data_IF_275766005707
#
_entry.id   IF_275766005707
#
_cell.length_a   1.000
_cell.length_b   1.000
_cell.length_c   1.000
_cell.angle_alpha   90.00
_cell.angle_beta   90.00
_cell.angle_gamma   90.00
#
_symmetry.space_group_name_H-M   'P 1'
#
loop_
_entity.id
_entity.type
_entity.pdbx_description
1 polymer ?
#
# COMPACT_ATOMS: atom_id res chain seq x y z
N UNK A 1 -87.73 31.76 34.58
CA UNK A 1 -86.47 31.31 35.61
C UNK A 1 -85.79 29.74 35.49
N UNK A 2 -86.71 28.38 35.30
CA UNK A 2 -86.53 27.29 35.19
C UNK A 2 -86.14 26.82 33.66
N UNK A 3 -86.68 27.42 32.63
CA UNK A 3 -86.54 26.98 31.42
C UNK A 3 -84.39 27.21 31.22
N UNK A 4 -84.90 28.43 31.72
CA UNK A 4 -83.17 28.98 31.15
C UNK A 4 -81.84 28.52 32.15
N UNK A 5 -82.30 27.56 33.15
CA UNK A 5 -81.64 26.88 34.30
C UNK A 5 -81.70 25.35 33.52
N UNK A 6 -82.62 24.36 33.07
CA UNK A 6 -82.49 23.52 32.21
C UNK A 6 -81.62 23.40 31.30
N UNK A 7 -81.69 24.44 30.14
CA UNK A 7 -81.17 24.87 29.10
C UNK A 7 -80.00 25.10 29.07
N UNK A 8 -79.26 25.65 30.25
CA UNK A 8 -77.50 24.95 30.79
C UNK A 8 -76.95 24.50 31.34
N UNK A 9 -78.00 23.78 32.11
CA UNK A 9 -77.76 21.98 32.70
C UNK A 9 -77.63 21.45 31.29
N UNK A 10 -78.28 21.24 30.38
CA UNK A 10 -78.16 20.40 29.14
C UNK A 10 -76.77 21.00 28.45
N UNK A 11 -76.54 22.32 28.24
CA UNK A 11 -75.26 23.13 27.49
C UNK A 11 -74.14 22.55 28.11
N UNK A 12 -74.06 22.58 29.47
CA UNK A 12 -72.50 22.10 30.74
C UNK A 12 -72.51 20.49 29.84
N UNK A 13 -73.79 19.64 30.04
CA UNK A 13 -73.93 18.19 29.53
C UNK A 13 -73.26 17.87 28.16
N UNK A 14 -73.42 18.65 27.41
CA UNK A 14 -73.47 18.88 25.88
C UNK A 14 -71.55 18.86 25.88
N UNK A 15 -71.22 20.50 26.41
CA UNK A 15 -69.66 20.72 26.68
C UNK A 15 -68.74 19.30 27.22
N UNK A 16 -69.45 18.71 28.79
CA UNK A 16 -68.57 17.63 29.03
C UNK A 16 -68.95 16.77 28.22
N UNK A 17 -69.45 16.13 27.34
CA UNK A 17 -69.80 15.36 26.51
C UNK A 17 -68.18 15.38 25.65
N UNK A 18 -68.48 16.67 24.73
CA UNK A 18 -67.73 17.04 23.96
C UNK A 18 -66.17 16.73 24.09
N UNK A 19 -65.66 17.29 25.69
CA UNK A 19 -64.59 17.35 25.87
C UNK A 19 -64.24 15.61 26.32
N UNK A 20 -64.68 14.63 26.77
CA UNK A 20 -64.63 13.37 27.57
C UNK A 20 -64.09 12.59 25.99
N UNK A 21 -65.02 13.19 25.28
CA UNK A 21 -64.52 11.93 23.92
C UNK A 21 -64.18 12.79 22.91
N UNK A 22 -63.46 14.03 23.26
CA UNK A 22 -62.30 14.79 22.32
C UNK A 22 -60.97 13.36 22.74
N UNK A 23 -60.56 13.08 21.77
CA UNK A 23 -58.88 11.93 21.89
C UNK A 23 -57.92 12.80 20.90
N UNK A 24 -56.92 12.82 21.58
CA UNK A 24 -55.45 12.97 20.55
C UNK A 24 -55.06 11.80 20.08
N UNK A 25 -55.15 11.59 18.69
CA UNK A 25 -53.68 10.74 18.65
C UNK A 25 -52.25 11.29 18.18
N UNK A 26 -51.07 10.61 18.94
CA UNK A 26 -50.01 11.48 18.79
C UNK A 26 -49.54 11.31 17.52
N UNK A 27 -47.81 11.52 17.30
CA UNK A 27 -47.51 11.32 15.97
C UNK A 27 -46.99 9.92 16.11
N UNK A 28 -47.03 9.27 14.48
CA UNK A 28 -46.82 7.84 14.41
C UNK A 28 -47.86 6.91 15.41
N UNK A 29 -48.53 6.85 15.39
CA UNK A 29 -49.82 6.45 15.94
C UNK A 29 -51.21 6.32 14.85
N UNK A 30 -51.38 5.31 14.97
CA UNK A 30 -53.46 4.70 14.38
C UNK A 30 -54.15 4.74 15.06
N UNK A 31 -55.76 4.99 15.70
CA UNK A 31 -56.37 4.45 16.10
C UNK A 31 -57.44 3.90 15.38
N UNK A 32 -57.40 2.67 15.43
CA UNK A 32 -58.68 1.83 14.59
C UNK A 32 -60.44 2.28 15.28
N UNK A 33 -60.95 2.86 14.66
CA UNK A 33 -62.54 3.23 15.07
C UNK A 33 -63.85 2.21 14.61
N UNK A 34 -64.27 1.65 15.38
CA UNK A 34 -65.32 0.87 15.45
C UNK A 34 -66.67 1.36 15.65
N UNK A 35 -67.71 1.49 14.88
CA UNK A 35 -69.10 1.69 15.03
C UNK A 35 -70.04 0.80 14.89
N UNK A 36 -70.54 0.49 16.07
CA UNK A 36 -71.85 -0.56 16.52
C UNK A 36 -70.91 -2.27 16.29
N UNK A 37 -69.69 -2.30 15.87
CA UNK A 37 -68.72 -3.50 16.00
C UNK A 37 -68.65 -3.62 14.16
N UNK A 38 -68.79 -2.45 13.83
CA UNK A 38 -68.05 -2.57 12.21
C UNK A 38 -67.13 -1.54 12.13
N UNK A 39 -66.61 -1.89 11.37
CA UNK A 39 -65.17 -0.22 10.75
C UNK A 39 -65.61 0.78 10.21
N UNK A 40 -65.07 1.50 10.78
CA UNK A 40 -66.16 3.30 10.54
C UNK A 40 -64.72 3.86 10.10
N UNK A 41 -63.36 3.83 10.48
CA UNK A 41 -62.45 4.87 10.00
C UNK A 41 -61.15 4.14 10.92
N UNK A 42 -60.06 4.73 10.45
CA UNK A 42 -58.69 5.01 11.25
C UNK A 42 -58.54 6.49 11.37
N UNK A 43 -58.34 6.55 12.62
CA UNK A 43 -58.04 8.12 12.91
C UNK A 43 -56.47 8.02 12.67
N UNK A 44 -55.88 9.11 11.99
CA UNK A 44 -54.13 8.95 11.90
C UNK A 44 -54.19 10.39 12.99
N UNK A 45 -52.71 11.03 13.35
CA UNK A 45 -52.30 11.84 13.92
C UNK A 45 -53.43 12.97 13.57
N UNK A 46 -53.46 13.55 14.98
CA UNK A 46 -54.38 14.94 15.32
C UNK A 46 -55.48 14.59 15.76
N UNK A 47 -56.39 15.34 16.09
CA UNK A 47 -57.47 15.72 16.79
C UNK A 47 -58.59 15.33 16.58
N UNK A 48 -59.47 14.31 17.08
CA UNK A 48 -61.00 13.40 17.05
C UNK A 48 -61.78 13.27 17.93
N UNK A 49 -62.92 13.61 17.02
CA UNK A 49 -63.99 13.36 18.16
C UNK A 49 -65.00 12.29 18.76
N UNK A 50 -64.69 11.28 19.09
CA UNK A 50 -65.49 10.16 19.15
C UNK A 50 -67.24 10.34 19.27
N UNK A 51 -68.13 9.98 18.82
CA UNK A 51 -69.23 9.63 19.36
C UNK A 51 -69.88 8.77 20.15
N UNK A 52 -70.09 9.59 22.03
CA UNK A 52 -70.50 8.51 22.97
C UNK A 52 -71.13 7.40 22.81
N UNK A 53 -71.03 5.72 23.00
CA UNK A 53 -71.46 4.76 23.23
C UNK A 53 -71.49 4.36 21.71
N UNK A 54 -71.59 4.93 20.50
CA UNK A 54 -71.35 4.73 19.33
C UNK A 54 -70.54 4.20 18.96
N UNK A 55 -69.03 4.79 19.31
CA UNK A 55 -67.50 4.74 18.63
C UNK A 55 -66.50 4.34 19.41
N UNK A 56 -66.13 3.37 19.52
CA UNK A 56 -65.37 2.77 19.84
C UNK A 56 -63.86 2.58 19.46
N UNK A 57 -62.84 3.29 20.20
CA UNK A 57 -61.80 2.28 19.98
C UNK A 57 -61.35 1.00 19.78
N UNK A 58 -60.85 0.56 18.80
CA UNK A 58 -61.01 -0.84 19.40
C UNK A 58 -59.38 -1.11 19.56
N UNK A 59 -58.47 -0.47 18.34
CA UNK A 59 -56.98 -0.74 18.96
C UNK A 59 -56.10 0.28 18.57
N UNK A 60 -55.37 0.69 19.39
CA UNK A 60 -53.68 1.56 18.98
C UNK A 60 -52.93 1.22 18.34
N UNK A 61 -52.63 1.18 17.67
CA UNK A 61 -51.50 0.94 16.56
C UNK A 61 -50.44 1.72 16.59
N UNK A 62 -48.76 1.27 16.70
CA UNK A 62 -47.58 2.29 16.67
C UNK A 62 -47.56 2.39 15.22
N UNK A 63 -47.15 2.55 14.00
CA UNK A 63 -46.46 3.10 12.87
C UNK A 63 -45.37 2.81 12.64
N UNK A 64 -44.77 3.30 13.93
CA UNK A 64 -42.59 3.10 13.92
C UNK A 64 -42.60 1.82 13.20
N UNK A 65 -41.21 1.51 12.89
CA UNK A 65 -40.60 0.64 12.89
C UNK A 65 -40.15 -0.27 14.23
N UNK A 66 -40.49 -1.57 13.99
CA UNK A 66 -40.35 -2.53 15.23
C UNK A 66 -39.32 -3.77 14.33
N UNK A 67 -38.66 -4.16 15.53
CA UNK A 67 -37.97 -5.48 15.37
C UNK A 67 -38.73 -6.70 16.05
N UNK A 68 -38.54 -7.93 15.22
CA UNK A 68 -39.41 -8.77 15.83
C UNK A 68 -38.42 -10.17 15.69
N UNK A 69 -37.91 -10.33 17.08
CA UNK A 69 -37.06 -11.12 17.24
C UNK A 69 -37.83 -12.98 17.14
N UNK A 70 -37.36 -13.59 15.83
CA UNK A 70 -38.30 -15.13 15.77
C UNK A 70 -36.88 -16.33 16.36
N UNK A 71 -37.61 -17.20 16.90
CA UNK A 71 -36.90 -18.07 17.35
C UNK A 71 -36.34 -19.26 16.78
N UNK A 72 -34.67 -19.75 16.82
CA UNK A 72 -34.15 -20.17 16.21
C UNK A 72 -35.09 -21.91 15.54
N UNK A 73 -35.08 -21.63 14.15
CA UNK A 73 -35.97 -23.24 13.24
C UNK A 73 -34.87 -23.58 12.66
N UNK A 74 -35.13 -25.00 12.96
CA UNK A 74 -34.80 -25.88 12.58
C UNK A 74 -34.49 -26.22 10.74
N UNK A 75 -34.02 -26.25 10.59
CA UNK A 75 -34.28 -26.33 8.30
C UNK A 75 -32.66 -27.34 8.36
N UNK A 76 -32.86 -27.79 6.89
CA UNK A 76 -32.32 -28.56 6.01
C UNK A 76 -31.56 -28.01 4.86
N UNK A 77 -30.64 -28.47 4.62
CA UNK A 77 -29.61 -28.01 3.25
C UNK A 77 -29.91 -28.89 2.03
N UNK A 78 -29.40 -28.76 0.93
CA UNK A 78 -29.35 -29.60 -0.23
C UNK A 78 -28.65 -30.78 -0.07
N UNK A 79 -27.93 -30.17 1.31
CA UNK A 79 -26.40 -31.38 1.38
C UNK A 79 -26.89 -32.55 2.29
N UNK A 80 -28.11 -32.42 2.77
CA UNK A 80 -29.25 -32.67 3.98
C UNK A 80 -28.39 -32.61 5.47
N UNK A 81 -27.34 -31.53 5.66
CA UNK A 81 -27.20 -30.61 7.17
C UNK A 81 -28.11 -30.29 7.48
N UNK A 82 -29.16 -30.90 8.52
CA UNK A 82 -29.71 -29.58 9.51
C UNK A 82 -29.21 -29.05 10.12
N UNK A 83 -29.67 -27.80 9.79
CA UNK A 83 -29.21 -26.54 10.91
C UNK A 83 -30.04 -25.73 11.68
N UNK A 84 -29.89 -25.07 12.36
CA UNK A 84 -30.51 -24.25 13.21
C UNK A 84 -30.06 -22.39 12.49
N UNK A 85 -30.99 -21.56 12.33
CA UNK A 85 -31.25 -20.69 12.05
C UNK A 85 -32.28 -19.41 12.94
N UNK A 86 -31.58 -18.28 13.05
CA UNK A 86 -32.33 -17.56 13.56
C UNK A 86 -32.32 -16.33 12.98
N UNK A 87 -33.65 -15.40 12.96
CA UNK A 87 -33.83 -14.55 12.02
C UNK A 87 -34.35 -13.24 13.07
N UNK A 88 -33.83 -12.25 12.67
CA UNK A 88 -34.81 -10.83 12.55
C UNK A 88 -35.22 -10.00 11.82
N UNK A 89 -36.77 -9.31 12.04
CA UNK A 89 -37.29 -8.46 11.34
C UNK A 89 -37.34 -7.45 11.28
N UNK A 90 -37.36 -6.63 10.51
CA UNK A 90 -37.80 -5.17 10.52
C UNK A 90 -39.09 -4.89 10.14
N UNK A 91 -40.31 -4.62 10.58
CA UNK A 91 -41.56 -4.49 9.93
C UNK A 91 -42.36 -3.15 10.52
N UNK A 92 -42.49 -2.26 9.73
CA UNK A 92 -43.54 -1.38 10.07
C UNK A 92 -45.49 -1.67 9.55
N UNK A 93 -46.16 -1.28 10.35
CA UNK A 93 -47.70 -1.10 9.95
C UNK A 93 -47.79 0.00 9.24
N UNK A 94 -48.32 -0.40 7.86
CA UNK A 94 -48.56 0.80 6.78
C UNK A 94 -49.98 0.95 6.95
N UNK A 95 -50.61 -0.14 6.63
CA UNK A 95 -52.39 0.37 7.24
C UNK A 95 -53.08 -0.87 7.85
N UNK A 96 -53.22 0.04 9.09
CA UNK A 96 -53.98 -0.22 10.37
C UNK A 96 -55.21 -1.24 10.90
N UNK A 97 -55.71 -0.90 9.43
CA UNK A 97 -57.30 -1.67 9.03
C UNK A 97 -56.98 -2.97 8.84
N UNK A 98 -55.97 -2.74 7.53
CA UNK A 98 -55.71 -4.70 7.39
C UNK A 98 -54.89 -5.21 8.68
N UNK A 99 -53.95 -4.66 9.03
CA UNK A 99 -53.28 -5.36 10.14
C UNK A 99 -54.22 -5.75 11.82
N UNK A 100 -55.85 -5.32 11.68
CA UNK A 100 -56.44 -5.70 12.62
C UNK A 100 -57.42 -6.23 12.13
N UNK A 101 -57.89 -6.51 10.67
CA UNK A 101 -58.70 -7.47 10.21
C UNK A 101 -58.18 -8.88 9.25
N UNK A 102 -57.35 -8.00 8.46
CA UNK A 102 -56.19 -9.09 7.61
C UNK A 102 -56.33 -10.29 8.35
N UNK A 103 -55.86 -11.01 9.30
CA UNK A 103 -55.15 -11.93 9.67
C UNK A 103 -55.57 -11.80 11.19
N UNK A 104 -55.61 -12.70 12.18
CA UNK A 104 -55.83 -12.69 13.92
C UNK A 104 -55.30 -12.17 14.64
N UNK A 105 -53.96 -13.22 14.22
CA UNK A 105 -52.55 -12.78 14.62
C UNK A 105 -51.45 -12.45 13.91
N UNK A 106 -50.61 -11.30 13.41
CA UNK A 106 -50.17 -10.68 12.57
C UNK A 106 -48.89 -11.04 12.53
N UNK A 107 -48.30 -11.36 13.68
CA UNK A 107 -46.95 -11.56 14.30
C UNK A 107 -46.63 -13.06 14.56
N UNK A 108 -47.48 -13.91 15.02
CA UNK A 108 -47.49 -15.72 14.61
C UNK A 108 -47.20 -16.27 13.04
N UNK A 109 -48.53 -15.27 12.71
CA UNK A 109 -48.43 -15.25 11.08
C UNK A 109 -47.34 -14.97 10.10
N UNK A 110 -46.56 -13.86 10.16
CA UNK A 110 -44.66 -14.19 10.13
C UNK A 110 -44.09 -14.64 10.28
N UNK A 111 -43.90 -15.39 11.73
CA UNK A 111 -42.99 -16.26 12.08
C UNK A 111 -43.74 -17.86 11.98
N UNK A 112 -44.35 -17.78 11.60
CA UNK A 112 -44.79 -19.24 10.28
C UNK A 112 -44.16 -19.13 9.10
N UNK A 113 -44.87 -17.84 8.36
CA UNK A 113 -44.23 -17.52 6.81
C UNK A 113 -43.01 -17.46 7.03
N UNK A 114 -42.18 -16.95 7.84
CA UNK A 114 -40.66 -16.86 8.02
C UNK A 114 -40.07 -18.49 7.65
N UNK A 115 -40.53 -19.15 9.00
CA UNK A 115 -39.95 -20.28 8.98
C UNK A 115 -40.20 -21.12 7.75
N UNK A 116 -41.07 -21.03 6.59
CA UNK A 116 -41.91 -21.95 5.41
C UNK A 116 -41.00 -21.37 4.85
N UNK A 117 -40.78 -19.98 4.45
CA UNK A 117 -39.32 -19.41 3.85
C UNK A 117 -38.26 -19.39 4.03
N UNK A 118 -38.12 -19.44 5.09
CA UNK A 118 -36.42 -20.16 5.03
C UNK A 118 -35.80 -21.51 5.24
N UNK A 119 -37.30 -22.43 5.15
CA UNK A 119 -37.05 -23.83 4.87
C UNK A 119 -36.88 -24.02 3.53
N UNK A 120 -37.19 -23.55 2.93
CA UNK A 120 -37.97 -23.29 1.10
C UNK A 120 -36.00 -22.41 0.64
N UNK A 121 -35.77 -21.48 1.33
CA UNK A 121 -34.74 -21.15 0.28
C UNK A 121 -33.39 -21.95 1.05
N UNK A 122 -33.28 -22.18 2.38
CA UNK A 122 -32.46 -22.62 2.50
C UNK A 122 -31.91 -24.45 2.09
N UNK A 123 -33.61 -25.11 1.57
CA UNK A 123 -33.30 -26.63 1.57
C UNK A 123 -32.69 -26.64 -0.14
N UNK A 124 -32.65 -25.41 -0.68
CA UNK A 124 -32.34 -24.91 -1.97
C UNK A 124 -30.93 -24.62 -2.37
N UNK A 125 -30.27 -24.31 -0.98
CA UNK A 125 -28.83 -24.12 -1.19
C UNK A 125 -28.08 -25.11 -0.37
N UNK A 126 -27.10 -25.38 -0.74
CA UNK A 126 -25.66 -26.06 0.02
C UNK A 126 -25.68 -25.33 1.06
N UNK A 127 -24.31 -26.14 2.18
CA UNK A 127 -24.23 -25.81 3.58
C UNK A 127 -23.40 -24.52 3.45
N UNK A 128 -22.18 -24.31 2.80
CA UNK A 128 -21.21 -23.61 2.42
C UNK A 128 -21.62 -22.34 1.64
N UNK A 129 -22.88 -22.08 1.19
CA UNK A 129 -23.48 -21.30 -0.01
C UNK A 129 -24.37 -20.90 0.93
N UNK A 130 -24.64 -20.88 1.80
CA UNK A 130 -25.60 -20.82 3.47
C UNK A 130 -24.54 -19.69 4.08
N UNK A 131 -23.73 -20.00 4.18
CA UNK A 131 -22.75 -19.52 5.37
C UNK A 131 -22.08 -17.96 4.40
N UNK A 132 -21.67 -18.11 3.56
CA UNK A 132 -21.37 -17.55 2.28
C UNK A 132 -22.27 -15.83 1.98
N UNK A 133 -23.12 -16.35 1.24
CA UNK A 133 -24.23 -15.69 1.22
C UNK A 133 -25.32 -14.89 2.00
N UNK A 134 -25.39 -14.45 2.70
CA UNK A 134 -26.40 -14.19 4.02
C UNK A 134 -26.85 -13.00 3.09
N UNK A 135 -26.36 -12.12 2.32
CA UNK A 135 -26.94 -10.77 1.59
C UNK A 135 -27.94 -11.40 0.72
N UNK A 136 -27.82 -12.92 -0.09
CA UNK A 136 -28.81 -13.62 -1.26
C UNK A 136 -29.97 -14.08 -0.33
N UNK A 137 -30.26 -14.49 0.75
CA UNK A 137 -30.94 -14.97 1.87
C UNK A 137 -31.93 -13.67 2.02
N UNK A 138 -30.68 -12.56 2.92
CA UNK A 138 -32.37 -11.49 3.37
C UNK A 138 -32.81 -10.69 2.38
N UNK A 139 -32.20 -10.42 1.04
CA UNK A 139 -32.91 -10.43 0.16
C UNK A 139 -34.07 -11.09 -0.61
N UNK A 140 -33.76 -12.27 -0.50
CA UNK A 140 -34.74 -13.22 -0.88
C UNK A 140 -35.98 -13.20 -0.28
N UNK A 141 -35.87 -13.00 1.52
CA UNK A 141 -36.69 -13.67 2.33
C UNK A 141 -37.28 -12.24 2.13
N UNK A 142 -36.86 -11.09 2.22
CA UNK A 142 -37.28 -9.77 2.02
C UNK A 142 -38.70 -9.27 1.17
N UNK A 143 -38.09 -9.86 -0.27
CA UNK A 143 -38.82 -9.80 -1.19
C UNK A 143 -40.11 -10.58 -0.74
N UNK A 144 -40.32 -12.15 -0.69
CA UNK A 144 -41.10 -13.19 -0.24
C UNK A 144 -41.90 -12.72 0.36
N UNK A 145 -41.49 -12.30 1.43
CA UNK A 145 -42.02 -11.64 2.85
C UNK A 145 -43.05 -10.79 2.70
N UNK A 146 -42.10 -9.72 1.63
CA UNK A 146 -42.84 -8.00 1.94
C UNK A 146 -44.15 -8.28 0.80
N UNK A 147 -43.88 -9.40 0.24
CA UNK A 147 -45.55 -9.38 -1.04
C UNK A 147 -46.62 -10.47 -0.15
N UNK A 148 -46.26 -11.07 0.75
CA UNK A 148 -46.90 -11.99 1.14
C UNK A 148 -47.91 -11.16 2.77
N UNK A 149 -47.32 -10.43 3.05
CA UNK A 149 -47.81 -9.37 4.26
C UNK A 149 -47.95 -7.89 4.10
N UNK A 150 -48.32 -7.86 3.10
CA UNK A 150 -49.12 -6.80 1.97
C UNK A 150 -50.36 -6.69 2.13
N UNK A 151 -50.80 -7.96 2.36
CA UNK A 151 -52.52 -8.11 3.09
C UNK A 151 -52.97 -7.87 4.11
N UNK A 152 -51.78 -7.73 4.70
CA UNK A 152 -51.97 -7.84 6.38
C UNK A 152 -51.75 -6.35 6.71
N UNK A 153 -51.37 -5.74 5.62
CA UNK A 153 -50.73 -4.09 5.89
C UNK A 153 -49.73 -3.80 7.27
N UNK A 154 -48.51 -4.35 6.47
CA UNK A 154 -47.55 -5.15 7.28
C UNK A 154 -46.31 -4.83 6.35
N UNK A 155 -45.45 -3.47 6.26
CA UNK A 155 -44.39 -3.88 5.07
C UNK A 155 -42.94 -4.27 5.50
N UNK A 156 -42.25 -5.33 5.51
CA UNK A 156 -40.96 -5.38 5.98
C UNK A 156 -40.05 -4.66 5.13
N UNK A 157 -39.45 -4.00 5.73
CA UNK A 157 -38.23 -3.23 5.53
C UNK A 157 -37.02 -3.80 5.23
N UNK A 158 -36.15 -4.70 6.04
CA UNK A 158 -35.15 -5.10 6.33
C UNK A 158 -35.69 -6.69 7.06
N UNK A 159 -34.60 -7.74 6.49
CA UNK A 159 -34.38 -9.03 6.77
C UNK A 159 -33.19 -9.39 7.40
N UNK A 160 -33.05 -9.48 8.18
CA UNK A 160 -31.66 -10.65 9.02
C UNK A 160 -31.47 -11.27 9.67
N UNK A 161 -30.69 -12.20 9.12
CA UNK A 161 -29.96 -13.97 9.35
C UNK A 161 -29.00 -12.77 10.53
N UNK A 162 -29.93 -13.72 12.01
CA UNK A 162 -28.52 -13.52 13.33
C UNK A 162 -27.69 -14.26 13.55
N UNK A 163 -28.25 -15.62 13.39
CA UNK A 163 -27.26 -16.78 13.50
C UNK A 163 -27.47 -17.93 12.42
N UNK A 164 -26.28 -18.49 12.28
CA UNK A 164 -26.89 -20.02 11.56
C UNK A 164 -25.62 -21.16 12.22
N UNK A 165 -26.38 -22.09 12.66
CA UNK A 165 -25.33 -22.83 14.04
C UNK A 165 -25.79 -24.41 13.30
N UNK A 166 -24.85 -24.70 12.10
CA UNK A 166 -24.28 -26.24 12.14
C UNK A 166 -23.92 -27.22 13.27
N UNK A 167 -24.50 -28.32 12.95
CA UNK A 167 -24.40 -29.45 13.90
C UNK A 167 -22.80 -29.19 14.35
N UNK A 168 -22.04 -29.41 15.98
CA UNK A 168 -20.80 -29.52 16.56
C UNK A 168 -20.01 -30.45 15.62
N UNK A 169 -20.49 -31.53 15.03
CA UNK A 169 -20.11 -32.36 14.37
C UNK A 169 -19.09 -31.86 13.02
N UNK A 170 -20.03 -31.17 12.17
CA UNK A 170 -19.86 -30.58 11.00
C UNK A 170 -18.79 -29.05 11.34
N UNK A 171 -19.45 -28.36 12.42
CA UNK A 171 -18.43 -27.41 12.27
C UNK A 171 -17.02 -27.32 12.90
N UNK A 172 -16.62 -28.57 13.44
CA UNK A 172 -15.27 -29.10 14.02
C UNK A 172 -14.44 -29.74 12.85
N UNK A 173 -15.12 -30.25 11.96
CA UNK A 173 -14.85 -30.85 10.39
C UNK A 173 -14.51 -29.68 9.59
N UNK A 174 -15.41 -28.94 9.60
CA UNK A 174 -15.00 -27.33 8.66
C UNK A 174 -14.29 -26.72 9.20
N UNK A 175 -13.05 -26.89 10.68
CA UNK A 175 -12.37 -25.92 11.18
C UNK A 175 -11.25 -26.62 10.76
N UNK A 176 -11.13 -27.92 11.36
CA UNK A 176 -9.87 -28.54 10.91
C UNK A 176 -10.05 -28.37 9.19
N UNK A 177 -10.44 -28.52 8.31
CA UNK A 177 -10.46 -28.51 7.13
C UNK A 177 -9.90 -27.34 6.50
N UNK A 178 -10.72 -26.26 6.78
CA UNK A 178 -10.33 -24.93 7.00
C UNK A 178 -8.75 -24.51 7.51
N UNK A 179 -8.21 -25.32 8.77
CA UNK A 179 -7.30 -24.93 9.07
C UNK A 179 -5.91 -25.42 8.12
N UNK A 180 -6.53 -26.86 7.91
CA UNK A 180 -5.44 -27.34 6.85
C UNK A 180 -5.27 -26.81 5.05
N UNK A 181 -6.80 -25.91 5.38
CA UNK A 181 -6.37 -25.29 3.59
C UNK A 181 -5.40 -24.37 3.88
N UNK A 182 -5.86 -23.45 5.01
CA UNK A 182 -5.11 -22.12 5.11
C UNK A 182 -3.62 -22.46 5.71
N UNK A 183 -2.90 -23.38 6.14
CA UNK A 183 -1.58 -23.55 6.44
C UNK A 183 -1.26 -24.07 4.99
N UNK A 184 -1.77 -24.71 3.94
CA UNK A 184 -1.19 -25.57 2.77
C UNK A 184 -1.37 -23.88 1.93
N UNK A 185 -2.25 -23.08 1.89
CA UNK A 185 -2.12 -21.66 1.49
C UNK A 185 -1.02 -20.57 1.88
N UNK A 186 -0.53 -21.02 3.28
CA UNK A 186 0.66 -20.30 3.92
C UNK A 186 2.05 -20.64 3.26
N UNK A 187 2.41 -21.89 3.39
CA UNK A 187 3.24 -22.64 2.86
C UNK A 187 3.10 -22.29 1.13
N UNK A 188 2.66 -22.48 0.20
CA UNK A 188 2.63 -22.12 -1.06
C UNK A 188 3.12 -20.36 -1.13
N UNK A 189 2.34 -19.61 -0.35
CA UNK A 189 2.62 -18.35 -0.52
C UNK A 189 4.00 -17.77 0.52
N UNK A 190 4.38 -18.61 1.34
CA UNK A 190 5.71 -18.19 1.76
C UNK A 190 6.78 -18.90 0.80
N UNK A 191 6.76 -20.41 0.21
CA UNK A 191 7.26 -20.79 -0.90
C UNK A 191 7.50 -19.74 -2.12
N UNK A 192 6.58 -19.15 -2.58
CA UNK A 192 6.49 -18.63 -3.59
C UNK A 192 7.06 -16.70 -3.15
N UNK A 193 6.94 -16.35 -2.10
CA UNK A 193 7.86 -15.12 -1.40
C UNK A 193 9.68 -15.32 -1.36
N UNK A 194 9.70 -16.75 -0.75
CA UNK A 194 10.94 -17.33 -0.78
C UNK A 194 11.85 -16.88 -2.59
N UNK A 195 11.03 -17.52 -3.10
CA UNK A 195 11.18 -18.12 -4.98
C UNK A 195 11.80 -16.42 -5.55
N UNK A 196 10.91 -15.71 -4.98
CA UNK A 196 10.83 -14.12 -5.73
C UNK A 196 11.58 -12.94 -5.09
N UNK A 197 11.77 -13.29 -3.63
CA UNK A 197 13.01 -12.51 -2.75
C UNK A 197 14.72 -13.37 -3.56
N UNK A 198 14.59 -14.65 -3.62
CA UNK A 198 16.36 -14.89 -4.11
C UNK A 198 15.88 -14.76 -5.67
N UNK A 199 15.17 -14.54 -6.02
CA UNK A 199 15.12 -13.70 -7.54
C UNK A 199 15.95 -12.41 -7.64
N UNK A 200 14.76 -11.79 -6.77
CA UNK A 200 14.92 -9.86 -6.57
C UNK A 200 16.76 -9.85 -6.03
N UNK A 201 17.34 -10.83 -5.25
CA UNK A 201 18.48 -10.66 -4.60
C UNK A 201 19.14 -11.18 -5.81
N UNK A 202 19.34 -11.59 -6.68
CA UNK A 202 19.87 -12.58 -7.56
C UNK A 202 20.12 -11.17 -8.78
N UNK A 203 19.24 -11.02 -9.11
CA UNK A 203 19.05 -9.55 -9.96
C UNK A 203 19.66 -8.60 -9.66
N UNK A 204 19.70 -7.91 -8.48
CA UNK A 204 20.45 -6.77 -7.30
C UNK A 204 21.55 -7.39 -7.40
N UNK A 205 22.47 -8.57 -7.28
CA UNK A 205 23.70 -9.16 -7.48
C UNK A 205 23.91 -8.61 -8.41
N UNK A 206 23.71 -8.96 -9.70
CA UNK A 206 23.67 -8.86 -11.56
C UNK A 206 24.16 -7.88 -11.49
N UNK A 207 22.92 -7.09 -11.17
CA UNK A 207 23.36 -5.33 -11.70
C UNK A 207 24.21 -4.56 -11.09
N UNK A 208 24.42 -5.43 -9.40
CA UNK A 208 25.57 -4.23 -8.72
C UNK A 208 26.97 -4.99 -9.37
N UNK A 209 26.84 -6.20 -9.98
CA UNK A 209 28.41 -6.50 -10.34
C UNK A 209 28.56 -5.95 -12.19
N UNK A 210 27.41 -5.66 -12.85
CA UNK A 210 27.42 -4.89 -13.88
C UNK A 210 28.07 -3.56 -13.74
N UNK A 211 27.11 -2.88 -12.82
CA UNK A 211 27.86 -1.32 -12.51
C UNK A 211 29.16 -1.27 -11.65
N UNK A 212 29.33 -2.03 -11.17
CA UNK A 212 31.09 -2.09 -10.30
C UNK A 212 32.11 -2.24 -11.57
N UNK A 213 31.49 -3.44 -12.55
CA UNK A 213 32.57 -3.26 -13.61
C UNK A 213 32.92 -2.11 -14.76
N UNK A 214 31.66 -1.63 -15.15
CA UNK A 214 31.54 -0.58 -15.42
C UNK A 214 31.84 0.71 -14.64
N UNK A 215 31.44 0.83 -13.39
CA UNK A 215 32.72 1.87 -13.04
C UNK A 215 33.90 1.85 -12.76
N UNK A 216 34.49 0.29 -12.51
CA UNK A 216 36.21 0.24 -12.62
C UNK A 216 36.73 0.22 -14.19
N UNK A 217 35.58 0.28 -15.37
CA UNK A 217 36.54 0.60 -16.75
C UNK A 217 36.39 2.28 -16.71
N UNK A 218 35.09 2.97 -16.71
CA UNK A 218 35.09 4.31 -16.74
C UNK A 218 36.32 4.56 -15.22
N UNK A 219 36.74 4.28 -14.53
CA UNK A 219 37.75 4.52 -13.65
C UNK A 219 39.01 4.42 -14.38
N UNK A 220 39.14 3.54 -14.86
CA UNK A 220 40.27 3.08 -15.36
C UNK A 220 40.85 3.89 -16.63
N UNK A 221 39.63 4.71 -17.34
CA UNK A 221 39.56 5.14 -19.14
C UNK A 221 40.55 6.72 -18.12
N UNK A 222 39.37 7.02 -16.86
CA UNK A 222 39.51 8.46 -16.41
C UNK A 222 41.10 8.58 -16.06
N UNK A 223 41.71 7.77 -15.32
CA UNK A 223 43.14 7.64 -14.64
C UNK A 223 43.82 7.43 -15.74
N UNK A 224 43.83 6.83 -16.87
CA UNK A 224 44.48 7.09 -18.00
C UNK A 224 44.99 8.34 -18.98
N UNK A 225 43.43 8.74 -18.68
CA UNK A 225 43.22 10.15 -19.04
C UNK A 225 44.02 10.96 -18.69
N UNK A 226 43.85 11.39 -16.85
CA UNK A 226 44.63 11.99 -16.07
C UNK A 226 46.48 12.01 -16.45
N UNK A 227 46.50 10.63 -16.06
CA UNK A 227 47.89 9.99 -16.52
C UNK A 227 48.32 10.99 -17.87
N UNK A 228 48.14 10.78 -18.84
CA UNK A 228 48.33 11.46 -20.08
C UNK A 228 48.44 13.16 -20.23
N UNK A 229 47.22 13.38 -19.13
CA UNK A 229 47.34 14.79 -19.63
C UNK A 229 48.01 15.20 -18.69
N UNK A 230 48.37 14.86 -17.41
CA UNK A 230 49.78 15.33 -16.39
C UNK A 230 51.03 15.18 -17.36
N UNK A 231 51.30 14.09 -17.91
CA UNK A 231 52.32 14.13 -18.41
C UNK A 231 52.31 15.42 -19.89
N UNK A 232 51.38 15.58 -20.27
CA UNK A 232 51.26 16.80 -21.28
C UNK A 232 51.62 17.98 -20.48
N UNK A 233 51.31 18.50 -19.71
CA UNK A 233 51.40 19.62 -18.78
C UNK A 233 52.71 19.70 -18.37
N UNK A 234 53.55 18.25 -17.96
CA UNK A 234 54.67 17.80 -17.56
C UNK A 234 55.42 18.67 -18.87
N UNK A 235 55.40 17.83 -20.09
CA UNK A 235 56.60 17.85 -20.64
C UNK A 235 56.51 19.49 -21.52
N UNK A 236 55.27 20.47 -21.57
CA UNK A 236 54.51 21.98 -21.77
C UNK A 236 55.77 22.24 -20.70
N UNK A 237 55.84 22.55 -19.47
CA UNK A 237 56.14 23.08 -18.44
C UNK A 237 57.74 22.70 -18.24
N UNK A 238 58.08 21.54 -18.77
CA UNK A 238 59.81 21.61 -19.23
C UNK A 238 60.09 22.22 -20.39
N UNK A 239 59.43 22.36 -21.36
CA UNK A 239 59.14 22.95 -22.58
C UNK A 239 59.40 24.32 -22.39
N UNK A 240 58.88 24.93 -22.01
CA UNK A 240 58.95 26.01 -21.31
C UNK A 240 59.98 27.00 -20.93
N UNK A 241 60.02 25.80 -19.50
CA UNK A 241 61.43 25.75 -18.97
C UNK A 241 62.90 25.99 -19.62
N UNK A 242 62.74 25.14 -20.61
CA UNK A 242 63.74 24.82 -21.81
C UNK A 242 63.62 26.06 -22.27
N UNK A 243 63.20 26.85 -22.70
CA UNK A 243 62.70 27.72 -23.71
C UNK A 243 63.50 29.48 -23.01
N UNK A 244 62.88 29.51 -21.57
CA UNK A 244 63.38 30.37 -20.87
C UNK A 244 64.52 30.13 -20.36
N UNK A 245 65.02 29.22 -19.89
CA UNK A 245 66.82 29.09 -20.26
C UNK A 245 67.57 29.12 -20.88
N UNK A 246 67.46 28.66 -22.23
CA UNK A 246 68.02 29.00 -23.74
C UNK A 246 67.70 30.33 -24.00
N UNK A 247 67.04 31.07 -23.46
CA UNK A 247 66.69 32.66 -24.04
C UNK A 247 67.56 33.29 -22.78
N UNK A 248 67.56 32.67 -21.26
CA UNK A 248 68.39 33.57 -20.53
C UNK A 248 70.10 33.30 -21.11
N UNK A 249 69.97 32.13 -21.28
CA UNK A 249 71.73 31.61 -22.06
C UNK A 249 71.86 32.67 -23.48
N UNK A 250 70.92 32.53 -24.56
CA UNK A 250 71.29 33.23 -25.68
C UNK A 250 71.40 34.98 -25.41
N UNK A 251 70.64 35.64 -24.31
CA UNK A 251 70.64 37.39 -24.02
C UNK A 251 72.17 37.25 -22.88
N UNK A 252 72.49 36.15 -22.28
CA UNK A 252 74.06 36.28 -21.94
C UNK A 252 74.82 35.96 -22.54
N UNK A 253 75.03 34.90 -23.77
CA UNK A 253 75.83 35.31 -25.14
C UNK A 253 76.21 36.35 -25.48
N UNK A 254 74.71 37.08 -26.24
CA UNK A 254 74.28 38.76 -26.64
C UNK A 254 75.25 39.15 -25.77
N UNK A 255 75.05 39.42 -24.65
CA UNK A 255 75.61 40.11 -23.75
C UNK A 255 77.14 40.27 -23.62
N UNK A 256 77.76 38.57 -23.63
CA UNK A 256 79.45 38.07 -23.73
C UNK A 256 79.52 39.33 -25.13
N UNK A 257 78.74 38.80 -26.33
CA UNK A 257 79.47 39.16 -27.72
C UNK A 257 80.02 40.40 -27.70
N UNK A 258 78.80 41.57 -27.23
CA UNK A 258 78.44 42.76 -27.30
C UNK A 258 79.74 43.47 -26.38
N UNK A 259 79.85 42.88 -25.59
CA UNK A 259 81.12 42.89 -24.70
C UNK A 259 82.75 42.60 -25.39
N UNK A 260 82.85 42.26 -26.52
CA UNK A 260 83.78 41.73 -27.32
C UNK A 260 85.37 41.16 -26.39
N UNK A 261 84.76 39.78 -26.35
CA UNK A 261 85.30 38.86 -25.71
C UNK A 261 86.45 38.63 -25.73
N UNK A 262 87.35 39.05 -24.73
CA UNK A 262 89.16 38.94 -24.74
C UNK A 262 89.16 37.96 -25.02
N UNK A 263 90.43 36.88 -25.23
CA UNK A 263 90.19 35.57 -25.05
C UNK A 263 90.31 34.85 -23.75
N UNK A 264 90.54 35.47 -22.67
CA UNK A 264 90.60 35.54 -21.34
C UNK A 264 88.75 34.56 -21.09
N UNK A 265 88.19 35.11 -21.66
CA UNK A 265 86.28 34.92 -21.50
C UNK A 265 86.56 33.31 -21.54
N UNK A 266 86.95 32.67 -22.54
CA UNK A 266 86.74 31.89 -23.54
C UNK A 266 87.74 31.16 -22.73
N UNK A 267 88.60 30.97 -22.27
CA UNK A 267 89.71 30.30 -20.99
C UNK A 267 88.49 30.09 -19.91
N UNK A 268 88.28 30.70 -18.85
CA UNK A 268 87.32 30.87 -18.09
C UNK A 268 86.19 30.07 -18.22
N UNK A 269 85.54 30.24 -19.21
CA UNK A 269 84.58 29.15 -19.10
C UNK A 269 84.98 28.20 -19.62
N UNK A 270 85.70 27.70 -20.23
CA UNK A 270 86.17 26.37 -20.13
C UNK A 270 87.39 25.45 -19.10
N UNK A 271 87.46 26.39 -18.07
CA UNK A 271 87.73 26.14 -17.01
C UNK A 271 86.32 25.40 -16.17
N UNK A 272 85.63 26.88 -16.13
CA UNK A 272 84.05 26.28 -15.13
C UNK A 272 83.22 25.11 -15.78
N UNK A 273 83.57 24.67 -17.13
CA UNK A 273 82.79 23.40 -18.24
C UNK A 273 83.90 22.14 -17.62
N UNK A 274 84.98 22.50 -17.37
CA UNK A 274 85.80 21.25 -16.81
C UNK A 274 85.59 21.42 -15.28
N UNK A 275 85.12 22.00 -14.71
CA UNK A 275 84.79 21.85 -12.81
C UNK A 275 83.65 21.48 -13.16
N UNK A 276 82.56 21.43 -13.80
CA UNK A 276 81.15 20.48 -14.17
C UNK A 276 82.02 19.51 -14.44
N UNK A 277 82.53 19.08 -15.03
CA UNK A 277 82.71 17.58 -15.76
C UNK A 277 83.81 16.77 -15.04
N UNK A 278 84.49 17.80 -13.91
CA UNK A 278 85.38 17.02 -12.95
C UNK A 278 84.07 16.91 -11.69
N UNK A 279 82.73 17.16 -11.98
CA UNK A 279 81.79 16.74 -10.94
C UNK A 279 81.29 15.49 -10.57
N UNK A 280 82.00 14.11 -11.32
CA UNK A 280 81.56 13.28 -10.96
C UNK A 280 80.65 12.21 -11.67
N UNK A 281 79.20 13.10 -12.38
CA UNK A 281 78.52 12.50 -12.33
C UNK A 281 78.06 12.13 -13.80
N UNK A 282 79.27 11.55 -15.01
CA UNK A 282 79.28 11.09 -16.14
C UNK A 282 79.68 9.66 -16.05
N UNK A 283 79.28 8.32 -16.15
CA UNK A 283 79.79 6.99 -16.25
C UNK A 283 80.41 6.44 -17.63
N UNK A 284 80.65 7.37 -18.61
CA UNK A 284 81.22 7.05 -19.64
C UNK A 284 81.86 8.13 -20.22
N UNK A 285 83.37 8.14 -20.41
CA UNK A 285 84.11 8.81 -21.17
C UNK A 285 84.41 8.35 -22.92
N UNK A 286 84.55 8.72 -23.52
CA UNK A 286 85.08 9.00 -25.25
C UNK A 286 85.42 9.50 -25.05
N UNK A 287 86.98 9.16 -25.66
CA UNK A 287 88.51 10.05 -25.73
C UNK A 287 88.89 9.89 -27.19
N UNK A 288 89.00 10.73 -28.03
CA UNK A 288 89.17 11.28 -29.38
C UNK A 288 90.76 10.46 -29.44
N UNK A 289 90.73 9.59 -30.80
CA UNK A 289 91.59 8.65 -31.22
C UNK A 289 93.06 9.38 -31.21
N UNK A 290 93.27 10.55 -31.32
CA UNK A 290 94.67 11.31 -31.39
C UNK A 290 95.57 10.75 -30.39
N UNK A 291 95.16 10.66 -28.85
CA UNK A 291 95.78 10.55 -27.46
C UNK A 291 96.20 9.21 -27.56
N UNK A 292 95.94 8.09 -28.55
CA UNK A 292 96.70 6.72 -28.35
C UNK A 292 97.76 6.96 -29.11
N UNK A 293 98.33 7.61 -29.85
CA UNK A 293 100.03 6.92 -30.69
C UNK A 293 100.63 7.26 -29.57
N UNK A 294 100.85 8.29 -28.40
CA UNK A 294 101.39 8.69 -27.63
C UNK A 294 101.72 7.57 -26.34
N UNK A 295 100.51 6.81 -26.37
CA UNK A 295 100.65 5.64 -25.20
C UNK A 295 101.62 4.40 -25.93
N UNK A 296 101.81 4.22 -27.60
CA UNK A 296 102.67 3.16 -28.05
C UNK A 296 104.17 3.56 -27.70
N UNK A 297 104.63 5.04 -27.70
CA UNK A 297 105.91 5.06 -27.34
C UNK A 297 106.31 4.89 -26.15
N UNK A 298 105.29 4.83 -25.20
CA UNK A 298 105.84 5.02 -23.74
C UNK A 298 106.56 3.37 -23.51
N UNK A 299 105.61 2.25 -24.10
CA UNK A 299 105.86 0.79 -24.29
C UNK A 299 106.85 0.48 -24.91
N UNK A 300 107.06 1.67 -26.27
CA UNK A 300 108.28 0.84 -26.58
C UNK A 300 109.76 1.40 -26.12
N UNK A 301 109.66 2.70 -25.41
CA UNK A 301 110.38 2.86 -24.69
C UNK A 301 110.70 1.96 -23.43
N UNK A 302 109.89 1.42 -22.74
CA UNK A 302 109.29 0.33 -21.48
C UNK A 302 110.48 -1.08 -21.66
N UNK A 303 110.22 -1.12 -23.35
CA UNK A 303 111.07 -2.43 -23.71
C UNK A 303 112.19 -2.34 -23.86
N UNK A 304 112.83 -1.07 -24.55
CA UNK A 304 114.27 -0.98 -24.56
C UNK A 304 115.08 -0.97 -23.45
N UNK A 305 114.23 -0.41 -22.10
CA UNK A 305 115.02 -0.62 -20.80
C UNK A 305 114.65 -1.93 -19.90
N UNK A 306 114.24 -3.12 -20.95
CA UNK A 306 114.01 -4.05 -20.11
C UNK A 306 115.55 -4.88 -20.79
N UNK A 307 115.76 -4.58 -21.88
CA UNK A 307 116.66 -5.50 -22.78
C UNK A 307 118.27 -4.98 -22.54
N UNK A 308 118.40 -3.62 -22.16
CA UNK A 308 120.00 -3.36 -21.49
C UNK A 308 120.03 -3.68 -20.29
N UNK A 309 119.28 -4.48 -18.98
CA UNK A 309 118.96 -5.23 -17.92
C UNK A 309 120.07 -6.51 -17.56
N UNK A 310 119.82 -7.20 -19.49
CA UNK A 310 120.45 -8.78 -19.07
C UNK A 310 122.03 -8.35 -19.87
N UNK A 311 122.51 -7.59 -19.85
CA UNK A 311 124.25 -8.50 -20.63
C UNK A 311 125.21 -7.15 -19.88
N UNK A 312 125.00 -7.13 -18.35
CA UNK A 312 126.09 -7.26 -17.32
C UNK A 312 126.21 -8.02 -16.33
N UNK A 313 126.73 -8.85 -16.65
CA UNK A 313 127.58 -10.07 -16.12
C UNK A 313 128.36 -10.91 -16.79
#
# INVERSE_FOLDING_TARGET
MYGLIILGVIFIIFIVVIIVNAKIVPQANAYVVERLGAYHSTWETGFHIAIPIIDRISKRISLKERVADFPPQPVITKDNVTMQIDTVIYLQVTDPKFYMYGVDNPMKAIENLTATTLRNIIGDMELDATLTSRDVINTKMRVILDEATDPWGIKINRVELKNIMPPEAIQNAMERQMKAERERREKILQAEGEKASAILVAEGEKSAAILQAEGLKAAAILSAEADREAQIRRAEGEAEAIITVQEAVANGVKMLNAADPIQSVIALKSLSTFEKVADGKATKIIIPSEIQSLAGLATSLSEIMKDQAKVSQ
#
